data_IF_400612533208
#
_entry.id   IF_400612533208
#
_cell.length_a   1.000
_cell.length_b   1.000
_cell.length_c   1.000
_cell.angle_alpha   90.00
_cell.angle_beta   90.00
_cell.angle_gamma   90.00
#
_symmetry.space_group_name_H-M   'P 1'
#
loop_
_entity.id
_entity.type
_entity.pdbx_description
1 polymer ?
#
# COMPACT_ATOMS: atom_id res chain seq x y z
N UNK A 1 12.71 18.61 -10.95
CA UNK A 1 12.42 17.19 -10.66
C UNK A 1 13.06 16.57 -11.65
N UNK A 2 13.39 15.35 -10.99
CA UNK A 2 14.04 14.21 -11.89
C UNK A 2 12.93 13.99 -12.72
N UNK A 3 12.40 13.84 -14.69
CA UNK A 3 11.45 13.05 -14.74
C UNK A 3 11.80 11.38 -14.53
N UNK A 4 11.59 10.47 -14.17
CA UNK A 4 11.48 9.12 -14.22
C UNK A 4 11.52 8.49 -15.31
N UNK A 5 12.57 7.64 -16.20
CA UNK A 5 12.89 7.02 -17.01
C UNK A 5 12.33 6.34 -17.14
N UNK A 6 11.18 6.32 -18.44
CA UNK A 6 10.13 5.54 -18.62
C UNK A 6 10.26 4.08 -19.01
N UNK A 7 11.48 3.62 -19.13
CA UNK A 7 12.39 1.94 -19.46
C UNK A 7 12.52 1.38 -17.93
N UNK A 8 13.02 2.33 -17.11
CA UNK A 8 12.81 2.31 -15.83
C UNK A 8 12.07 2.22 -14.84
N UNK A 9 10.65 2.76 -14.97
CA UNK A 9 9.51 2.47 -14.48
C UNK A 9 9.15 1.16 -15.28
N UNK A 10 8.92 1.27 -16.21
CA UNK A 10 8.29 0.17 -16.63
C UNK A 10 9.24 -1.48 -16.28
N UNK A 11 10.87 -1.20 -16.03
CA UNK A 11 10.84 -2.88 -15.67
C UNK A 11 10.41 -2.71 -14.28
N UNK A 12 10.66 -1.63 -13.24
CA UNK A 12 10.43 -1.83 -11.79
C UNK A 12 8.82 -1.94 -11.88
N UNK A 13 7.72 -1.65 -12.73
CA UNK A 13 6.47 -2.06 -12.61
C UNK A 13 6.26 -3.61 -13.24
N UNK A 14 7.09 -3.76 -13.95
CA UNK A 14 6.88 -5.47 -14.32
C UNK A 14 7.51 -6.34 -13.38
N UNK A 15 8.33 -6.22 -12.19
CA UNK A 15 8.92 -7.18 -11.61
C UNK A 15 8.20 -6.83 -10.48
N UNK A 16 7.88 -5.49 -9.95
CA UNK A 16 6.81 -5.76 -8.68
C UNK A 16 5.45 -6.24 -9.05
N UNK A 17 4.61 -5.96 -10.27
CA UNK A 17 3.60 -6.52 -10.32
C UNK A 17 3.70 -8.54 -10.71
N UNK A 18 4.98 -8.94 -11.13
CA UNK A 18 5.32 -10.52 -11.05
C UNK A 18 5.54 -11.00 -9.75
N UNK A 19 6.55 -9.74 -8.69
CA UNK A 19 6.75 -10.22 -7.70
C UNK A 19 4.69 -10.10 -6.59
N UNK A 20 4.23 -9.23 -7.13
CA UNK A 20 2.83 -9.26 -6.26
C UNK A 20 2.01 -10.56 -6.49
N UNK A 21 1.98 -10.84 -7.68
CA UNK A 21 1.16 -12.36 -7.88
C UNK A 21 1.75 -13.36 -7.26
N UNK A 22 3.41 -13.54 -6.78
CA UNK A 22 3.33 -15.09 -6.19
C UNK A 22 3.11 -14.72 -4.47
N UNK A 23 2.46 -13.35 -3.85
CA UNK A 23 2.33 -13.40 -2.69
C UNK A 23 1.48 -14.43 -2.02
N UNK A 24 0.28 -14.08 -2.54
CA UNK A 24 -1.31 -14.76 -2.46
C UNK A 24 -1.35 -14.51 -1.37
N UNK A 25 -1.37 -15.18 0.06
CA UNK A 25 -2.13 -14.69 1.07
C UNK A 25 -0.79 -14.63 2.08
N UNK A 26 -1.01 -14.10 3.32
CA UNK A 26 -0.24 -13.78 4.27
C UNK A 26 -0.90 -13.82 5.62
N UNK A 27 0.15 -14.29 6.86
CA UNK A 27 -0.89 -14.37 7.98
C UNK A 27 0.08 -13.49 8.86
N UNK A 28 -0.59 -12.47 9.47
CA UNK A 28 -0.50 -11.09 10.27
C UNK A 28 -0.77 -11.03 11.77
N UNK A 29 0.10 -11.25 12.37
CA UNK A 29 -0.09 -11.96 14.12
C UNK A 29 -0.98 -10.86 14.68
N UNK A 30 -1.41 -9.53 14.65
CA UNK A 30 -2.07 -8.55 14.40
C UNK A 30 -3.43 -8.94 14.48
N UNK A 31 -3.84 -9.82 13.43
CA UNK A 31 -4.99 -9.84 13.16
C UNK A 31 -5.18 -11.32 13.62
N UNK A 32 -4.54 -11.97 14.28
CA UNK A 32 -4.26 -13.70 14.67
C UNK A 32 -5.24 -14.52 13.28
N UNK A 33 -5.29 -13.79 11.85
CA UNK A 33 -5.74 -14.28 10.70
C UNK A 33 -4.89 -14.20 9.16
N UNK A 34 -5.37 -13.96 8.59
CA UNK A 34 -4.65 -13.50 7.10
C UNK A 34 -4.82 -12.29 6.41
N UNK A 35 -3.85 -11.86 5.45
CA UNK A 35 -4.17 -10.90 4.41
C UNK A 35 -4.15 -11.21 2.94
N UNK A 36 -5.15 -11.34 2.06
CA UNK A 36 -4.87 -11.21 0.62
C UNK A 36 -4.62 -9.97 0.37
N UNK A 37 -3.28 -10.93 -0.98
CA UNK A 37 -2.99 -9.68 -1.87
C UNK A 37 -3.54 -9.87 -3.43
N UNK A 38 -4.06 -9.45 -3.96
CA UNK A 38 -5.72 -9.47 -4.70
C UNK A 38 -5.57 -8.44 -5.49
N UNK A 39 -6.37 -8.39 -6.78
CA UNK A 39 -6.13 -7.74 -8.16
C UNK A 39 -6.19 -5.89 -7.55
N UNK A 40 -7.20 -5.66 -6.32
CA UNK A 40 -8.01 -4.73 -5.71
C UNK A 40 -6.68 -3.63 -5.11
N UNK A 41 -5.60 -4.49 -4.56
CA UNK A 41 -4.36 -3.86 -3.60
C UNK A 41 -3.58 -3.42 -4.84
N UNK A 42 -3.29 -4.63 -5.63
CA UNK A 42 -2.40 -3.49 -7.17
C UNK A 42 -2.79 -2.88 -7.93
N UNK A 43 -4.10 -2.51 -8.38
CA UNK A 43 -5.03 -1.57 -8.92
C UNK A 43 -4.40 0.01 -8.08
N UNK A 44 -5.16 -0.37 -6.87
CA UNK A 44 -4.90 1.00 -5.66
C UNK A 44 -3.52 1.36 -5.58
N UNK A 45 -2.19 0.88 -5.93
CA UNK A 45 -1.27 1.27 -6.34
C UNK A 45 -1.09 1.93 -7.43
N UNK A 46 -1.98 1.64 -8.77
CA UNK A 46 -1.66 2.54 -9.85
C UNK A 46 -2.41 3.61 -9.73
N UNK A 47 -4.09 3.48 -9.57
CA UNK A 47 -4.98 4.08 -9.85
C UNK A 47 -5.15 4.65 -8.30
N UNK A 48 -5.61 6.42 -8.37
CA UNK A 48 -6.12 6.58 -7.15
C UNK A 48 -7.46 6.67 -6.77
N UNK A 49 -8.29 6.48 -8.03
CA UNK A 49 -9.42 6.04 -8.34
C UNK A 49 -10.16 6.09 -9.24
N UNK A 50 -11.19 5.64 -9.14
CA UNK A 50 -11.92 5.13 -10.80
C UNK A 50 -11.60 5.76 -12.32
N UNK A 51 -11.20 5.69 -13.14
CA UNK A 51 -10.29 6.97 -14.42
C UNK A 51 -9.75 7.21 -13.66
N UNK A 52 -8.76 7.70 -12.56
CA UNK A 52 -7.50 8.39 -12.57
C UNK A 52 -6.48 7.68 -11.92
N UNK A 53 -5.50 7.43 -12.97
CA UNK A 53 -4.21 7.21 -13.14
C UNK A 53 -3.47 8.32 -12.16
N UNK A 54 -2.85 7.33 -10.95
CA UNK A 54 -1.45 7.91 -10.16
C UNK A 54 -0.56 8.83 -10.95
N UNK A 55 0.06 9.89 -10.04
CA UNK A 55 1.44 10.02 -10.83
C UNK A 55 2.77 8.82 -11.47
N UNK A 56 2.93 9.03 -11.99
CA UNK A 56 4.21 8.19 -12.47
C UNK A 56 5.38 7.67 -11.40
N UNK A 57 5.67 9.11 -10.88
CA UNK A 57 6.45 8.77 -9.52
C UNK A 57 5.83 8.46 -8.32
N UNK A 58 4.28 8.87 -8.03
CA UNK A 58 3.82 8.21 -7.06
C UNK A 58 3.85 6.30 -7.22
N UNK A 59 3.23 6.15 -8.58
CA UNK A 59 3.41 4.58 -8.82
C UNK A 59 4.71 4.20 -8.87
N UNK A 60 6.20 4.58 -9.05
CA UNK A 60 6.68 4.05 -9.23
C UNK A 60 7.42 3.81 -7.75
N UNK A 61 7.11 4.64 -6.62
CA UNK A 61 7.84 4.57 -5.15
C UNK A 61 6.79 3.72 -4.27
N UNK A 62 5.49 3.02 -4.92
CA UNK A 62 5.07 2.49 -3.92
C UNK A 62 5.58 1.16 -4.79
N UNK A 63 5.68 1.31 -6.25
CA UNK A 63 6.12 -0.43 -6.70
C UNK A 63 7.83 -0.91 -6.47
N UNK A 64 8.09 -0.06 -6.54
CA UNK A 64 9.48 -0.25 -5.14
C UNK A 64 9.49 -0.51 -4.31
N UNK A 65 8.48 -0.13 -3.26
CA UNK A 65 8.65 -0.79 -2.14
C UNK A 65 7.43 -2.15 -1.80
N UNK A 66 7.30 -2.45 -2.80
CA UNK A 66 6.07 -3.69 -2.61
C UNK A 66 6.37 -4.80 -2.18
N UNK A 67 7.97 -4.98 -2.18
CA UNK A 67 8.14 -6.11 -1.30
C UNK A 67 9.00 -6.18 -0.37
N UNK A 68 8.49 -4.67 0.62
CA UNK A 68 8.10 -4.75 1.95
C UNK A 68 6.94 -4.97 2.33
N UNK A 69 5.76 -4.96 1.91
CA UNK A 69 4.65 -5.18 2.21
C UNK A 69 4.23 -6.45 2.93
N UNK A 70 4.70 -7.78 2.69
CA UNK A 70 4.58 -8.91 2.90
C UNK A 70 5.20 -9.28 4.22
N UNK A 71 6.81 -8.37 4.21
CA UNK A 71 7.66 -8.40 5.37
C UNK A 71 6.65 -7.90 6.78
N UNK A 72 6.37 -6.49 6.45
CA UNK A 72 5.68 -5.71 7.05
C UNK A 72 4.52 -6.26 7.84
N UNK A 73 3.58 -6.91 6.86
CA UNK A 73 2.30 -7.74 7.63
C UNK A 73 2.98 -8.50 8.45
N UNK A 74 3.68 -9.91 7.64
CA UNK A 74 4.17 -10.97 8.98
C UNK A 74 4.75 -10.63 10.28
N UNK A 75 5.45 -9.69 10.06
CA UNK A 75 5.90 -9.02 11.70
C UNK A 75 5.17 -8.23 12.59
N UNK A 76 4.36 -7.27 12.22
CA UNK A 76 3.46 -6.55 12.72
C UNK A 76 2.72 -7.36 13.48
N UNK A 77 2.83 -7.27 15.04
CA UNK A 77 1.80 -7.91 16.43
C UNK A 77 0.89 -6.32 16.61
N UNK A 78 1.64 -5.27 15.99
CA UNK A 78 1.38 -4.04 16.81
C UNK A 78 0.38 -3.68 15.62
N UNK A 79 -0.80 -2.43 16.31
CA UNK A 79 -1.27 -1.34 14.96
C UNK A 79 -1.01 -0.15 15.06
N UNK A 80 -0.61 0.78 14.38
CA UNK A 80 -0.17 2.07 14.44
C UNK A 80 -1.30 2.89 14.10
N UNK A 81 -2.34 2.35 13.45
CA UNK A 81 -3.89 3.40 12.99
C UNK A 81 -4.53 2.32 12.85
N UNK A 82 -5.74 3.26 12.93
CA UNK A 82 -7.09 2.74 12.65
C UNK A 82 -8.35 3.64 11.99
N UNK A 83 -8.65 3.75 10.82
CA UNK A 83 -9.59 3.91 10.79
C UNK A 83 -10.74 3.66 9.66
N UNK A 84 -11.69 4.15 10.00
CA UNK A 84 -13.32 3.12 9.39
C UNK A 84 -14.41 4.61 8.87
N UNK A 85 -14.66 4.32 7.73
CA UNK A 85 -16.23 5.13 7.41
C UNK A 85 -16.81 4.53 6.61
N UNK A 86 -18.01 4.99 6.08
CA UNK A 86 -19.03 4.59 5.41
C UNK A 86 -18.95 5.03 4.23
N UNK A 87 -18.92 4.02 3.14
CA UNK A 87 -18.59 4.26 1.54
C UNK A 87 -19.32 3.20 0.79
N UNK A 88 -19.78 3.87 -0.77
CA UNK A 88 -20.48 3.01 -1.43
C UNK A 88 -19.32 2.27 -2.32
N UNK A 89 -19.94 0.70 -2.31
CA UNK A 89 -18.78 -0.58 -2.48
C UNK A 89 -19.79 -0.66 -3.90
N UNK A 90 -19.22 -1.18 -5.27
CA UNK A 90 -19.49 -1.77 -6.37
C UNK A 90 -19.89 -3.40 -5.74
N UNK A 91 -21.17 -3.90 -5.45
CA UNK A 91 -21.27 -4.93 -5.77
C UNK A 91 -22.03 -5.67 -6.91
N UNK A 92 -21.76 -6.93 -6.88
CA UNK A 92 -22.39 -8.04 -8.56
C UNK A 92 -23.29 -8.35 -7.89
N UNK A 93 -24.82 -8.25 -7.90
CA UNK A 93 -26.23 -8.51 -7.32
C UNK A 93 -26.81 -8.58 -8.60
N UNK A 94 -27.35 -10.20 -8.72
CA UNK A 94 -28.52 -10.26 -9.44
C UNK A 94 -27.51 -10.02 -11.09
N UNK A 95 -26.35 -10.20 -11.56
CA UNK A 95 -25.82 -10.43 -12.93
C UNK A 95 -25.30 -8.28 -13.01
N UNK A 96 -26.37 -7.81 -11.97
CA UNK A 96 -25.98 -6.16 -11.83
C UNK A 96 -24.82 -5.37 -10.71
N UNK A 97 -24.78 -4.44 -11.45
CA UNK A 97 -23.87 -3.51 -10.57
C UNK A 97 -24.30 -2.58 -9.57
N UNK A 98 -24.50 -2.57 -8.19
CA UNK A 98 -25.29 -2.06 -7.67
C UNK A 98 -24.34 -1.10 -6.41
N UNK A 99 -24.44 0.19 -6.55
CA UNK A 99 -23.92 0.68 -5.47
C UNK A 99 -24.42 0.63 -3.95
N UNK A 100 -23.52 -0.21 -3.00
CA UNK A 100 -24.13 -0.43 -1.67
C UNK A 100 -23.46 0.08 -0.40
N UNK A 101 -23.94 1.09 0.64
CA UNK A 101 -23.30 1.64 1.28
C UNK A 101 -22.70 0.67 2.15
N UNK A 102 -21.65 0.55 2.66
CA UNK A 102 -20.55 -0.39 3.44
C UNK A 102 -19.40 0.24 4.71
N UNK A 103 -19.48 0.15 5.18
CA UNK A 103 -18.73 0.47 6.86
C UNK A 103 -17.07 -0.63 6.19
N UNK A 104 -16.50 0.18 5.89
CA UNK A 104 -14.93 -0.05 5.45
C UNK A 104 -13.88 0.35 6.45
N UNK A 105 -12.58 -0.29 7.11
CA UNK A 105 -11.79 0.06 8.19
C UNK A 105 -10.57 0.14 7.45
N UNK A 106 -9.54 0.85 7.40
CA UNK A 106 -8.28 0.44 7.20
C UNK A 106 -7.52 0.53 8.49
N UNK A 107 -6.19 -0.38 8.10
CA UNK A 107 -5.36 -0.78 9.40
C UNK A 107 -4.70 -0.59 8.78
N UNK A 108 -3.02 0.10 9.65
CA UNK A 108 -1.97 0.93 9.28
C UNK A 108 -1.22 0.55 10.29
N UNK A 109 0.00 -0.40 8.92
CA UNK A 109 1.15 -0.96 9.73
C UNK A 109 2.34 -0.24 9.68
N UNK A 110 3.23 -0.04 10.45
CA UNK A 110 4.48 0.99 10.17
C UNK A 110 5.81 0.33 10.47
N UNK A 111 6.61 0.05 9.90
CA UNK A 111 7.69 -0.66 10.22
C UNK A 111 8.93 0.12 9.66
N UNK A 112 10.15 -0.09 9.56
CA UNK A 112 11.68 -0.19 8.88
C UNK A 112 12.06 -1.12 8.92
N UNK A 113 12.36 -1.16 7.35
CA UNK A 113 12.92 -2.66 7.17
C UNK A 113 13.97 -1.90 6.16
N UNK A 114 15.35 -2.45 6.12
CA UNK A 114 16.52 -1.65 5.34
C UNK A 114 16.84 -0.38 5.41
N UNK A 115 16.92 0.16 6.69
CA UNK A 115 16.65 1.36 6.67
C UNK A 115 15.55 2.33 6.04
N UNK A 116 14.71 1.53 5.44
CA UNK A 116 13.46 2.11 4.62
C UNK A 116 12.14 2.21 5.51
N UNK A 117 11.90 3.38 6.02
CA UNK A 117 10.68 3.23 6.79
C UNK A 117 9.34 3.24 5.83
N UNK A 118 8.19 2.25 6.19
CA UNK A 118 6.88 2.36 5.04
C UNK A 118 6.05 1.92 6.15
N UNK A 119 4.65 2.68 5.54
CA UNK A 119 3.74 2.09 5.82
C UNK A 119 2.87 1.41 4.84
N UNK A 120 2.51 0.14 5.82
CA UNK A 120 1.36 -0.53 4.90
C UNK A 120 0.03 0.00 4.73
N UNK A 121 -1.02 -0.43 4.80
CA UNK A 121 -2.39 -0.17 4.23
C UNK A 121 -3.15 -1.50 4.27
N UNK A 122 -4.07 -2.04 5.42
CA UNK A 122 -4.82 -3.26 5.02
C UNK A 122 -6.32 -2.86 4.96
N UNK A 123 -6.98 -3.20 4.31
CA UNK A 123 -8.36 -2.87 3.86
C UNK A 123 -9.58 -4.15 4.45
N UNK A 124 -10.35 -3.27 5.10
CA UNK A 124 -11.58 -4.67 5.32
C UNK A 124 -12.93 -3.92 5.11
N UNK A 125 -14.09 -4.99 4.61
CA UNK A 125 -15.57 -4.16 4.12
C UNK A 125 -16.20 -4.91 5.05
N UNK A 126 -16.98 -4.60 5.60
CA UNK A 126 -17.75 -4.98 6.63
C UNK A 126 -17.67 -6.48 7.00
N UNK A 127 -16.31 -6.63 7.94
CA UNK A 127 -15.89 -7.95 8.10
C UNK A 127 -15.52 -9.13 7.53
N UNK A 128 -15.94 -8.41 6.24
CA UNK A 128 -15.37 -9.71 5.28
C UNK A 128 -13.30 -9.65 5.50
N UNK A 129 -13.17 -10.28 4.19
CA UNK A 129 -11.53 -10.44 3.95
C UNK A 129 -10.75 -8.95 3.82
N UNK A 130 -9.93 -9.37 4.88
CA UNK A 130 -9.04 -8.78 4.76
C UNK A 130 -7.85 -8.55 3.68
N UNK A 131 -7.58 -7.13 2.88
CA UNK A 131 -6.67 -7.23 1.68
C UNK A 131 -5.54 -6.16 1.86
N UNK A 132 -4.45 -6.52 1.29
CA UNK A 132 -3.48 -5.18 1.06
C UNK A 132 -4.18 -4.50 0.00
N UNK A 133 -4.27 -3.11 0.93
CA UNK A 133 -4.69 -1.97 -0.11
C UNK A 133 -3.53 -1.08 -0.57
N UNK A 134 -2.41 -0.44 0.14
CA UNK A 134 -1.51 0.06 -0.43
C UNK A 134 0.30 0.36 0.48
N UNK A 135 0.76 0.42 -0.25
CA UNK A 135 2.28 1.39 0.90
C UNK A 135 2.27 2.22 0.21
N UNK A 136 2.87 2.83 1.62
CA UNK A 136 3.74 4.24 1.61
C UNK A 136 4.75 4.44 2.03
N UNK A 137 5.49 5.24 1.61
CA UNK A 137 6.87 5.99 2.32
C UNK A 137 6.53 6.60 2.87
N UNK A 138 7.09 6.96 3.93
CA UNK A 138 7.44 7.98 5.03
C UNK A 138 8.52 8.98 4.66
N UNK A 139 7.95 10.14 3.99
CA UNK A 139 8.58 10.55 2.88
C UNK A 139 9.33 12.15 4.52
N UNK A 140 10.07 12.64 4.44
CA UNK A 140 10.68 13.99 4.84
C UNK A 140 11.34 15.09 3.72
N UNK A 141 11.11 16.27 4.12
CA UNK A 141 11.63 17.76 2.89
C UNK A 141 13.15 17.33 3.98
N UNK A 142 13.74 17.16 2.93
CA UNK A 142 15.64 17.69 3.08
C UNK A 142 15.38 19.41 3.21
N UNK A 143 15.57 19.58 4.49
CA UNK A 143 15.35 21.01 5.01
C UNK A 143 16.52 22.19 3.48
N UNK A 144 17.43 21.76 3.72
CA UNK A 144 18.86 22.59 2.62
C UNK A 144 18.45 22.37 1.29
N UNK A 145 18.13 20.72 0.26
CA UNK A 145 17.62 20.91 -0.94
C UNK A 145 16.48 20.62 -1.24
N UNK A 146 15.51 20.73 -0.32
CA UNK A 146 13.84 20.66 -0.64
C UNK A 146 13.80 19.69 -1.28
N UNK A 147 14.66 18.70 -1.70
CA UNK A 147 14.39 17.46 -2.30
C UNK A 147 13.58 16.32 -1.08
N UNK A 148 12.62 15.81 -1.46
CA UNK A 148 12.11 14.38 -1.24
C UNK A 148 12.79 13.37 -0.13
N UNK A 149 13.11 13.56 0.75
CA UNK A 149 13.79 12.11 1.33
C UNK A 149 13.21 11.13 2.31
N UNK A 150 13.60 9.86 1.46
CA UNK A 150 12.93 8.38 2.28
C UNK A 150 13.74 8.52 3.92
N UNK A 151 13.12 9.27 4.80
CA UNK A 151 14.02 8.68 5.89
C UNK A 151 14.46 7.88 6.51
N UNK A 152 15.21 7.56 6.03
CA UNK A 152 16.89 6.60 6.98
C UNK A 152 17.15 7.78 8.56
N UNK A 153 16.28 7.67 9.35
CA UNK A 153 16.84 8.30 10.43
C UNK A 153 17.74 8.08 10.82
N UNK A 154 18.61 9.28 11.49
CA UNK A 154 19.83 9.06 12.03
C UNK A 154 19.65 9.29 13.41
N UNK A 155 19.33 8.50 14.85
CA UNK A 155 19.07 9.04 16.21
C UNK A 155 19.35 9.74 16.85
N UNK A 156 20.87 9.82 16.45
CA UNK A 156 22.04 10.75 17.20
C UNK A 156 22.27 11.94 16.49
N UNK A 157 21.48 12.53 15.14
CA UNK A 157 21.47 14.01 14.94
C UNK A 157 20.12 14.75 14.25
N UNK A 158 18.74 13.98 14.30
CA UNK A 158 18.13 14.54 14.68
C UNK A 158 16.99 14.12 16.13
#
# INVERSE_FOLDING_TARGET
>A
MNQIDPQKFNKVKQRAEGFYKTIGTIKCPYFKGEVNFNAKGLDHIKFKAWNRTRLIEDQYMRLSLIHLAPEIIKRSSTLQGKWETRNFVRVKTNSRWEAVMKCISFYEFIAVIDNTRAKVIVKEIEGGEKFFWSIIPFWGVDKDTRQRILHSGKPEVD
#
